data_IF_951936139857
#
_entry.id   IF_951936139857
#
_cell.length_a   1.000
_cell.length_b   1.000
_cell.length_c   1.000
_cell.angle_alpha   90.00
_cell.angle_beta   90.00
_cell.angle_gamma   90.00
#
_symmetry.space_group_name_H-M   'P 1'
#
loop_
_entity.id
_entity.type
_entity.pdbx_description
1 polymer ?
#
# COMPACT_ATOMS: atom_id res chain seq x y z
N UNK A 1 -6.91 11.08 -2.13
CA UNK A 1 -7.55 9.53 -2.18
C UNK A 1 -7.30 9.15 -0.70
N UNK A 2 -8.48 8.64 0.03
CA UNK A 2 -8.09 8.12 1.38
C UNK A 2 -8.07 6.75 1.52
N UNK A 3 -7.48 5.99 2.16
CA UNK A 3 -7.66 4.77 2.22
C UNK A 3 -8.70 4.14 3.02
N UNK A 4 -9.37 3.31 2.48
CA UNK A 4 -10.33 2.70 3.26
C UNK A 4 -10.23 1.76 4.32
N UNK A 5 -10.98 1.66 5.57
CA UNK A 5 -10.56 0.44 6.46
C UNK A 5 -10.21 -1.21 5.85
N UNK A 6 -10.79 -1.40 4.60
CA UNK A 6 -10.52 -2.81 4.23
C UNK A 6 -9.07 -2.72 3.97
N UNK A 7 -8.68 -1.27 2.93
CA UNK A 7 -7.24 -1.61 2.48
C UNK A 7 -6.47 -0.86 3.47
N UNK A 8 -6.52 -0.41 4.90
CA UNK A 8 -5.55 -0.30 5.88
C UNK A 8 -5.46 -1.65 6.43
N UNK A 9 -6.19 -2.53 6.84
CA UNK A 9 -6.43 -3.95 7.26
C UNK A 9 -5.44 -5.00 6.31
N UNK A 10 -5.80 -4.94 5.28
CA UNK A 10 -4.61 -5.31 4.35
C UNK A 10 -3.25 -5.48 4.30
N UNK A 11 -3.08 -3.71 4.33
CA UNK A 11 -1.52 -3.37 4.45
C UNK A 11 -1.28 -3.46 5.93
N UNK A 12 -1.78 -3.63 6.74
CA UNK A 12 -1.22 -3.34 8.26
C UNK A 12 -1.17 -5.06 8.23
N UNK A 13 -1.69 -6.34 7.53
CA UNK A 13 -1.33 -7.43 7.78
C UNK A 13 -0.40 -7.85 6.69
N UNK A 14 0.32 -7.02 5.63
CA UNK A 14 1.12 -7.57 5.00
C UNK A 14 2.40 -7.08 5.91
N UNK A 15 2.33 -5.96 6.48
CA UNK A 15 3.50 -5.22 7.25
C UNK A 15 3.61 -5.87 8.50
N UNK A 16 3.38 -6.48 9.24
CA UNK A 16 3.49 -7.35 10.20
C UNK A 16 3.71 -9.14 9.72
N UNK A 17 3.94 -8.97 8.60
CA UNK A 17 4.44 -10.07 7.97
C UNK A 17 5.69 -9.81 7.23
N UNK A 18 6.07 -8.83 7.38
CA UNK A 18 7.67 -8.33 6.49
C UNK A 18 7.93 -7.39 7.40
N UNK A 19 7.90 -6.90 9.00
CA UNK A 19 8.81 -6.39 9.12
C UNK A 19 9.84 -6.98 10.15
N UNK A 20 9.81 -8.33 10.62
CA UNK A 20 10.37 -8.98 10.56
C UNK A 20 11.39 -9.22 10.04
N UNK A 21 11.50 -9.10 8.30
CA UNK A 21 12.59 -9.20 7.65
C UNK A 21 13.72 -7.83 7.19
N UNK A 22 14.82 -7.84 7.03
CA UNK A 22 15.60 -6.85 6.98
C UNK A 22 15.56 -6.20 5.71
N UNK A 23 14.37 -5.65 5.86
CA UNK A 23 13.96 -4.85 4.63
C UNK A 23 13.62 -3.15 5.15
N UNK A 24 13.91 -2.54 4.04
CA UNK A 24 13.84 -1.00 4.23
C UNK A 24 12.59 -0.93 4.51
N UNK A 25 11.85 0.30 5.02
CA UNK A 25 10.44 0.85 4.53
C UNK A 25 10.20 1.20 3.14
N UNK A 26 10.76 1.68 2.35
CA UNK A 26 10.32 1.88 0.80
C UNK A 26 10.69 0.23 0.20
N UNK A 27 11.21 -0.46 0.38
CA UNK A 27 10.74 -2.09 0.29
C UNK A 27 10.01 -2.66 0.58
N UNK A 28 9.25 -2.41 1.69
CA UNK A 28 8.10 -3.00 2.54
C UNK A 28 6.80 -2.26 1.54
N UNK A 29 6.97 -0.87 1.16
CA UNK A 29 6.18 -0.36 0.84
C UNK A 29 5.79 -0.31 -0.66
N UNK A 30 6.85 -1.21 -1.57
CA UNK A 30 6.82 -1.30 -2.74
C UNK A 30 6.15 -2.28 -2.76
N UNK A 31 6.47 -4.06 -2.51
CA UNK A 31 6.20 -4.89 -1.98
C UNK A 31 4.67 -4.50 -1.44
N UNK A 32 3.79 -4.07 -0.75
CA UNK A 32 2.49 -4.03 -0.47
C UNK A 32 1.81 -3.28 -1.76
N UNK A 33 2.25 -1.90 -2.00
CA UNK A 33 1.61 -1.74 -3.25
C UNK A 33 1.16 -2.66 -4.48
N UNK A 34 2.01 -3.33 -4.58
CA UNK A 34 2.33 -4.29 -5.69
C UNK A 34 1.28 -5.34 -5.43
N UNK A 35 1.07 -5.53 -3.73
CA UNK A 35 -0.07 -6.69 -3.63
C UNK A 35 -0.99 -6.24 -3.79
N UNK A 36 -1.55 -5.09 -3.41
CA UNK A 36 -2.55 -4.40 -3.50
C UNK A 36 -3.38 -4.09 -4.55
N UNK A 37 -1.95 -3.85 -5.82
CA UNK A 37 -3.02 -3.71 -7.65
C UNK A 37 -2.74 -5.43 -7.73
N UNK A 38 -2.25 -6.38 -7.47
CA UNK A 38 -2.42 -7.41 -8.08
C UNK A 38 -3.47 -7.94 -7.74
N UNK A 39 -3.86 -8.39 -6.02
CA UNK A 39 -5.40 -8.60 -5.30
C UNK A 39 -6.27 -7.60 -5.34
N UNK A 40 -6.46 -7.00 -6.54
CA UNK A 40 -7.55 -6.24 -6.77
C UNK A 40 -7.90 -4.94 -5.36
N UNK A 41 -7.16 -4.84 -4.31
CA UNK A 41 -7.46 -4.10 -2.88
C UNK A 41 -7.42 -2.92 -3.04
N UNK A 42 -6.98 -2.50 -4.21
CA UNK A 42 -7.04 -1.06 -4.89
C UNK A 42 -8.19 -0.97 -6.77
N UNK A 43 -8.51 -0.74 -6.82
CA UNK A 43 -9.12 -0.30 -8.07
C UNK A 43 -8.39 0.58 -8.96
N UNK A 44 -7.86 0.13 -9.79
CA UNK A 44 -6.97 0.85 -11.01
C UNK A 44 -7.81 0.81 -12.27
N UNK A 45 -9.01 0.66 -12.27
CA UNK A 45 -9.53 0.47 -13.72
C UNK A 45 -9.85 1.76 -14.37
N UNK A 46 -10.02 2.60 -13.73
CA UNK A 46 -10.06 3.81 -14.72
C UNK A 46 -9.07 4.90 -14.57
N UNK A 47 -8.07 4.73 -14.10
CA UNK A 47 -6.99 4.99 -14.17
C UNK A 47 -5.91 5.16 -15.36
N UNK A 48 -6.65 6.48 -15.90
CA UNK A 48 -5.70 6.60 -16.68
C UNK A 48 -4.52 7.29 -17.33
N UNK A 49 -4.61 8.29 -16.00
CA UNK A 49 -3.43 9.07 -16.01
C UNK A 49 -2.06 8.81 -15.38
N UNK A 50 -2.13 7.44 -14.74
CA UNK A 50 -1.37 7.07 -13.25
C UNK A 50 -1.42 7.79 -12.07
N UNK A 51 -2.61 8.99 -11.88
CA UNK A 51 -2.46 9.72 -10.93
C UNK A 51 -3.02 8.96 -9.56
N UNK A 52 -4.36 8.35 -9.82
CA UNK A 52 -4.81 7.16 -8.30
C UNK A 52 -3.96 6.38 -8.00
N UNK A 53 -3.14 5.67 -9.08
CA UNK A 53 -2.02 4.70 -8.60
C UNK A 53 -0.84 5.64 -7.58
N UNK A 54 -0.53 7.15 -7.88
CA UNK A 54 0.39 7.66 -7.43
C UNK A 54 -0.47 8.21 -6.20
N UNK A 55 -1.48 8.77 -5.94
CA UNK A 55 -1.81 9.13 -4.87
C UNK A 55 -2.22 7.52 -3.65
N UNK A 56 -2.39 6.73 -4.30
CA UNK A 56 -2.74 5.08 -3.50
C UNK A 56 -1.41 5.39 -2.98
N UNK A 57 -0.21 5.35 -3.84
CA UNK A 57 1.07 4.88 -3.04
C UNK A 57 1.61 5.89 -1.93
N UNK A 58 1.13 7.21 -2.24
CA UNK A 58 1.88 7.94 -1.05
C UNK A 58 0.82 7.47 0.15
N UNK A 59 -0.24 7.67 -0.48
CA UNK A 59 -1.43 6.92 1.10
C UNK A 59 -0.53 6.16 2.23
N UNK A 60 -0.48 5.08 1.05
CA UNK A 60 0.04 3.74 1.90
C UNK A 60 1.38 4.25 2.49
N UNK A 61 2.16 4.79 2.10
CA UNK A 61 4.13 5.41 2.70
C UNK A 61 3.10 6.16 3.68
N UNK A 62 2.50 7.10 3.88
CA UNK A 62 2.33 7.75 4.94
C UNK A 62 1.46 6.87 6.24
N UNK A 63 0.95 5.80 5.31
CA UNK A 63 -0.05 4.95 6.33
C UNK A 63 1.02 4.13 7.06
N UNK A 64 1.91 3.40 6.30
CA UNK A 64 3.24 2.69 7.02
C UNK A 64 4.03 3.51 7.63
N UNK A 65 4.28 4.98 7.73
CA UNK A 65 5.14 5.88 8.45
C UNK A 65 4.21 6.15 9.75
N UNK A 66 3.03 5.73 9.94
CA UNK A 66 2.36 6.11 11.16
C UNK A 66 2.23 5.01 12.12
N UNK A 67 2.41 3.53 11.33
CA UNK A 67 2.45 2.49 11.99
C UNK A 67 3.84 1.44 12.52
N UNK A 68 4.68 2.26 11.37
CA UNK A 68 6.42 1.72 11.68
C UNK A 68 6.57 2.20 13.18
#
# INVERSE_FOLDING_TARGET
MKLTEEQKNQILNQYEGLKNDDQTLGEIHEIIVDFCVDNYIVDLSNDEDGDMFEEFSNDVWDYLETIK
#
